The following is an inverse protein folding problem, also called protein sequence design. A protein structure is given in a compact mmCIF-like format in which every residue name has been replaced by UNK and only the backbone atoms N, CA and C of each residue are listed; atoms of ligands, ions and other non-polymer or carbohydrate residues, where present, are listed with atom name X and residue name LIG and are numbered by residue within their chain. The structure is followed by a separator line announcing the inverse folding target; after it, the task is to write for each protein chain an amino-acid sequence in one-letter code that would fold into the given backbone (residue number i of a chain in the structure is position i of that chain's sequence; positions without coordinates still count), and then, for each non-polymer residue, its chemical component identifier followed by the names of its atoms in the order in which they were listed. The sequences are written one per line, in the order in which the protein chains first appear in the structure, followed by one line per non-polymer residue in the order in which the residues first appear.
data_IF_540745268904
#
_entry.id   IF_540745268904
#
_cell.length_a   1.000
_cell.length_b   1.000
_cell.length_c   1.000
_cell.angle_alpha   90.00
_cell.angle_beta   90.00
_cell.angle_gamma   90.00
#
_symmetry.space_group_name_H-M   'P 1'
#
loop_
_entity.id
_entity.type
_entity.pdbx_description
1 polymer ?
#
# COMPACT_ATOMS: atom_id res chain seq x y z
N UNK A 1 12.03 2.16 23.83
CA UNK A 1 12.58 2.19 22.57
C UNK A 1 11.37 2.39 21.42
N UNK A 2 11.89 3.59 20.22
CA UNK A 2 11.45 3.87 19.57
C UNK A 2 10.48 2.68 18.61
N UNK A 3 8.92 2.90 18.51
CA UNK A 3 8.53 1.96 17.88
C UNK A 3 8.58 1.95 16.38
N UNK A 4 9.57 2.84 15.24
CA UNK A 4 9.77 2.71 14.35
C UNK A 4 9.71 1.20 13.75
N UNK A 5 8.80 0.60 13.02
CA UNK A 5 8.95 -0.86 12.05
C UNK A 5 9.31 -0.18 10.50
N UNK A 6 10.42 -0.71 10.22
CA UNK A 6 10.74 -1.08 8.70
C UNK A 6 10.71 -2.14 8.33
N UNK A 7 9.96 -2.88 7.72
CA UNK A 7 10.36 -3.96 6.97
C UNK A 7 9.45 -3.90 5.29
N UNK A 8 10.05 -4.68 5.18
CA UNK A 8 10.54 -5.69 3.03
C UNK A 8 10.42 -6.86 3.07
N UNK A 9 9.56 -7.27 1.87
CA UNK A 9 9.58 -8.08 1.18
C UNK A 9 9.53 -8.37 -0.11
N UNK A 10 9.40 -9.57 -0.56
CA UNK A 10 9.64 -10.05 -2.37
C UNK A 10 9.50 -11.48 -2.75
N UNK A 11 10.17 -11.10 -3.95
CA UNK A 11 10.36 -12.42 -4.66
C UNK A 11 11.06 -13.71 -3.45
N UNK A 12 12.35 -13.17 -2.75
CA UNK A 12 12.81 -14.50 -2.06
C UNK A 12 12.46 -14.80 -1.38
N UNK A 13 10.90 -15.32 -0.94
CA UNK A 13 9.99 -15.53 -0.11
C UNK A 13 10.32 -15.04 1.27
N UNK A 14 11.12 -14.36 1.36
CA UNK A 14 11.53 -13.62 3.47
C UNK A 14 10.78 -12.02 3.03
N UNK A 15 10.22 -12.25 4.59
CA UNK A 15 9.93 -10.71 5.08
C UNK A 15 11.52 -10.53 5.99
N UNK A 16 11.60 -9.59 5.53
CA UNK A 16 12.96 -8.84 6.86
C UNK A 16 12.62 -7.51 7.45
N UNK A 17 13.30 -7.53 8.48
CA UNK A 17 12.82 -6.59 9.57
C UNK A 17 14.04 -5.48 9.37
N UNK A 18 14.24 -4.18 9.84
CA UNK A 18 15.23 -3.81 9.49
C UNK A 18 15.45 -2.50 10.72
N UNK A 19 16.58 -2.50 11.18
CA UNK A 19 16.66 -0.77 12.12
C UNK A 19 16.73 -0.16 11.11
N UNK A 20 15.90 1.21 10.96
CA UNK A 20 16.22 2.09 10.02
C UNK A 20 17.38 2.80 9.86
N UNK A 21 17.90 3.19 11.02
CA UNK A 21 18.80 4.12 11.54
C UNK A 21 20.39 3.13 11.08
N UNK A 22 20.63 2.27 11.27
CA UNK A 22 21.92 1.35 11.03
C UNK A 22 21.53 0.89 9.64
N UNK A 23 20.52 0.63 8.99
CA UNK A 23 20.47 -0.53 7.75
C UNK A 23 20.76 -1.76 7.88
N UNK A 24 20.86 -2.40 9.35
CA UNK A 24 21.05 -3.62 9.87
C UNK A 24 19.71 -4.30 10.31
N UNK A 25 19.71 -5.71 8.92
CA UNK A 25 18.32 -6.66 9.03
C UNK A 25 18.46 -7.33 10.95
N UNK A 26 17.59 -6.89 11.14
CA UNK A 26 17.07 -7.47 12.66
C UNK A 26 16.93 -8.67 12.88
N UNK A 27 15.93 -9.25 12.01
CA UNK A 27 14.87 -10.34 11.84
C UNK A 27 14.75 -10.63 10.25
N UNK A 28 14.75 -11.84 10.00
CA UNK A 28 14.01 -12.43 8.93
C UNK A 28 13.58 -13.45 9.12
N UNK A 29 12.30 -13.81 8.00
CA UNK A 29 11.16 -14.32 8.60
C UNK A 29 10.83 -15.05 7.45
N UNK A 30 10.78 -16.49 7.13
CA UNK A 30 10.37 -16.90 5.42
C UNK A 30 8.63 -16.81 5.21
N UNK A 31 8.65 -16.82 4.29
CA UNK A 31 7.25 -17.16 3.76
C UNK A 31 6.79 -18.46 2.94
N UNK A 32 6.58 -19.68 3.38
CA UNK A 32 7.04 -20.48 1.85
C UNK A 32 6.28 -20.72 1.27
N UNK A 33 5.07 -20.41 1.55
CA UNK A 33 4.31 -20.61 0.08
C UNK A 33 4.40 -19.99 -1.01
N UNK A 34 4.62 -18.69 -1.07
CA UNK A 34 4.67 -17.76 -2.28
C UNK A 34 5.99 -16.30 -1.88
N UNK A 35 6.29 -15.57 -3.24
CA UNK A 35 6.54 -14.27 -3.01
C UNK A 35 5.16 -13.81 -1.85
N UNK A 36 5.93 -12.53 -1.79
CA UNK A 36 5.22 -11.68 -0.91
C UNK A 36 4.99 -10.44 -2.00
N UNK A 37 3.71 -10.13 -2.29
CA UNK A 37 3.21 -9.42 -3.01
C UNK A 37 2.96 -7.74 -2.26
N UNK A 38 2.24 -7.66 -0.71
CA UNK A 38 2.23 -6.61 -0.13
C UNK A 38 2.32 -7.25 1.32
N UNK A 39 2.93 -6.05 2.43
CA UNK A 39 3.15 -6.00 3.78
C UNK A 39 2.25 -4.83 4.21
N UNK A 40 1.70 -4.95 5.13
CA UNK A 40 1.26 -3.86 6.45
C UNK A 40 1.35 -4.13 7.80
N UNK A 41 1.92 -3.31 8.23
CA UNK A 41 2.01 -3.13 9.77
C UNK A 41 0.53 -2.63 10.37
N UNK A 42 0.23 -3.62 12.01
CA UNK A 42 -0.99 -3.47 12.14
C UNK A 42 -1.59 -1.96 13.03
N UNK A 43 -2.85 -1.65 13.17
CA UNK A 43 -2.37 -0.18 13.53
C UNK A 43 -2.14 -0.17 15.18
N UNK A 44 -2.33 -1.33 15.64
CA UNK A 44 -1.48 -1.42 17.35
C UNK A 44 0.12 -1.51 17.15
N UNK A 45 0.72 -1.89 16.09
CA UNK A 45 2.12 -1.98 15.74
C UNK A 45 2.55 -3.44 16.36
N UNK A 46 1.92 -4.52 16.66
CA UNK A 46 2.17 -6.01 17.22
C UNK A 46 2.77 -6.72 16.16
N UNK A 47 1.77 -6.65 15.06
CA UNK A 47 1.56 -7.52 14.04
C UNK A 47 1.98 -7.12 12.31
N UNK A 48 2.59 -7.94 11.58
CA UNK A 48 2.56 -7.60 10.37
C UNK A 48 2.09 -8.38 9.58
N UNK A 49 1.18 -7.99 8.66
CA UNK A 49 0.47 -8.52 7.53
C UNK A 49 0.88 -8.81 6.36
N UNK A 50 1.62 -10.20 5.89
CA UNK A 50 2.13 -10.53 4.64
C UNK A 50 0.83 -11.42 4.20
N UNK A 51 1.35 -10.62 2.47
CA UNK A 51 -0.33 -11.06 1.35
C UNK A 51 0.73 -11.82 0.10
N UNK A 52 0.23 -13.02 -0.42
CA UNK A 52 1.14 -13.50 -1.61
C UNK A 52 0.37 -14.31 -2.55
N UNK A 53 0.43 -15.58 -2.80
CA UNK A 53 -0.40 -16.47 -3.41
C UNK A 53 -0.42 -17.52 -3.14
N UNK A 54 -1.85 -18.08 -2.46
CA UNK A 54 -3.32 -16.76 -2.62
C UNK A 54 -3.44 -16.24 -1.18
N UNK A 55 -2.72 -16.94 -0.16
CA UNK A 55 -2.96 -16.63 1.19
C UNK A 55 -2.27 -15.41 1.96
N UNK A 56 -3.02 -15.23 2.74
CA UNK A 56 -2.52 -13.66 3.85
C UNK A 56 -2.56 -14.46 5.62
N UNK A 57 -1.20 -14.03 5.45
CA UNK A 57 -0.81 -14.92 7.32
C UNK A 57 -0.14 -13.11 7.99
N UNK A 58 -0.27 -13.52 8.91
CA UNK A 58 -0.31 -12.43 10.62
C UNK A 58 0.91 -13.07 11.29
N UNK A 59 2.10 -12.05 11.53
CA UNK A 59 3.62 -12.37 11.82
C UNK A 59 3.29 -11.28 12.96
N UNK A 60 4.01 -12.19 14.09
CA UNK A 60 3.70 -10.98 15.25
C UNK A 60 5.39 -10.51 15.24
N UNK A 61 5.32 -8.73 15.03
CA UNK A 61 6.86 -7.85 14.86
C UNK A 61 8.04 -8.48 16.04
N UNK A 62 7.26 -8.23 17.42
CA UNK A 62 8.79 -8.48 18.71
C UNK A 62 8.60 -10.25 18.47
N UNK A 63 8.97 -11.02 18.18
CA UNK A 63 8.83 -12.30 18.77
C UNK A 63 9.73 -13.33 18.06
N UNK A 64 10.48 -13.80 18.64
CA UNK A 64 11.25 -15.10 17.54
C UNK A 64 10.64 -16.18 17.08
N UNK A 65 9.03 -16.30 17.25
CA UNK A 65 8.56 -17.52 16.57
C UNK A 65 8.36 -16.75 14.89
N UNK A 66 9.03 -18.03 14.13
CA UNK A 66 9.11 -17.83 12.57
C UNK A 66 7.44 -18.20 11.79
N UNK A 67 6.86 -18.67 12.66
CA UNK A 67 5.34 -19.16 12.15
C UNK A 67 4.28 -18.21 12.14
N UNK A 68 3.63 -17.85 11.25
CA UNK A 68 2.22 -16.81 11.32
C UNK A 68 1.47 -17.78 12.40
N UNK A 69 1.02 -15.97 13.31
CA UNK A 69 0.14 -16.14 14.55
C UNK A 69 -1.48 -16.92 13.65
N UNK A 70 -1.58 -16.31 12.60
CA UNK A 70 -2.72 -17.20 12.02
C UNK A 70 -2.43 -16.40 10.61
N UNK A 71 -3.54 -17.27 9.92
CA UNK A 71 -3.79 -17.69 8.32
C UNK A 71 -5.21 -17.13 7.96
N UNK A 72 -4.98 -16.26 6.32
CA UNK A 72 -7.07 -15.87 6.55
C UNK A 72 -6.30 -16.77 4.69
N UNK A 73 -7.77 -17.71 4.75
CA UNK A 73 -7.52 -18.67 3.48
C UNK A 73 -9.17 -18.17 2.35
N UNK A 74 -8.46 -18.14 1.51
CA UNK A 74 -9.90 -18.13 0.58
C UNK A 74 -9.55 -17.06 -0.91
N UNK A 75 -8.45 -16.06 -1.10
CA UNK A 75 -8.46 -15.93 -2.53
C UNK A 75 -7.86 -17.57 -2.85
N UNK A 76 -7.99 -17.24 -4.46
CA UNK A 76 -7.25 -18.36 -5.13
C UNK A 76 -6.82 -17.56 -6.31
N UNK A 77 -5.77 -16.37 -6.33
CA UNK A 77 -5.12 -15.60 -6.66
C UNK A 77 -4.03 -14.84 -6.32
N UNK A 78 -3.21 -13.90 -7.10
CA UNK A 78 -2.16 -12.81 -6.22
C UNK A 78 -3.05 -12.29 -5.58
N UNK A 79 -2.82 -12.07 -4.04
CA UNK A 79 -3.12 -10.74 -3.07
C UNK A 79 -2.51 -9.60 -3.22
N UNK A 80 -2.83 -8.83 -4.09
CA UNK A 80 -2.18 -7.31 -4.92
C UNK A 80 -2.51 -6.39 -4.24
N UNK A 81 -3.28 -5.98 -3.01
CA UNK A 81 -3.49 -4.48 -1.88
C UNK A 81 -4.10 -5.40 -0.81
N UNK A 82 -4.08 -4.77 -0.04
CA UNK A 82 -4.46 -4.97 1.42
C UNK A 82 -4.24 -3.43 2.45
N UNK A 83 -5.21 -4.09 3.67
CA UNK A 83 -5.01 -2.52 4.05
C UNK A 83 -6.15 -2.57 5.57
N UNK A 84 -6.12 -1.73 6.54
CA UNK A 84 -6.60 -2.39 7.94
C UNK A 84 -7.71 -1.10 8.25
N UNK A 85 -8.92 -1.08 8.86
CA UNK A 85 -9.65 -0.85 9.69
C UNK A 85 -8.90 0.70 10.74
N UNK A 86 -8.90 1.68 11.25
CA UNK A 86 -8.27 2.75 12.03
C UNK A 86 -7.52 1.59 13.27
N UNK A 87 -8.84 1.19 13.71
CA UNK A 87 -8.93 1.11 15.41
C UNK A 87 -7.71 -0.77 14.69
N UNK A 88 -7.72 -1.64 13.85
CA UNK A 88 -7.99 -2.66 13.60
C UNK A 88 -8.42 -3.36 13.91
N UNK A 89 -9.67 -3.45 13.92
CA UNK A 89 -10.65 -4.88 14.01
C UNK A 89 -10.68 -5.74 12.95
N UNK A 90 -10.70 -5.63 11.87
CA UNK A 90 -11.12 -6.02 10.59
C UNK A 90 -10.07 -5.11 9.62
N UNK A 91 -9.34 -5.65 8.40
CA UNK A 91 -8.80 -5.71 6.68
C UNK A 91 -9.58 -6.30 5.78
N UNK A 92 -9.48 -5.52 5.33
CA UNK A 92 -9.43 -5.85 3.46
C UNK A 92 -8.28 -6.17 2.71
N UNK A 93 -8.56 -6.84 1.84
CA UNK A 93 -7.83 -7.78 0.72
C UNK A 93 -7.91 -7.89 -0.60
N UNK A 94 -7.46 -7.13 -1.78
CA UNK A 94 -7.81 -7.06 -3.16
C UNK A 94 -6.87 -8.03 -4.01
N UNK A 95 -7.21 -8.90 -5.00
CA UNK A 95 -6.25 -9.82 -5.32
C UNK A 95 -7.14 -10.05 -7.04
N UNK A 96 -5.83 -10.49 -7.57
CA UNK A 96 -6.15 -11.00 -9.24
C UNK A 96 -7.20 -11.86 -9.37
N UNK A 97 -7.84 -12.60 -8.19
CA UNK A 97 -9.01 -13.31 -8.52
C UNK A 97 -10.22 -12.80 -8.47
N UNK A 98 -9.95 -11.64 -9.11
CA UNK A 98 -11.56 -10.05 -9.05
C UNK A 98 -12.11 -10.31 -7.83
N UNK A 99 -11.61 -10.14 -6.74
CA UNK A 99 -12.42 -10.06 -5.62
C UNK A 99 -11.97 -9.19 -4.43
N UNK A 100 -12.50 -8.73 -3.99
CA UNK A 100 -12.45 -7.56 -2.53
C UNK A 100 -12.94 -8.79 -0.84
N UNK A 101 -12.00 -8.45 -0.57
CA UNK A 101 -12.37 -9.64 0.92
C UNK A 101 -12.25 -8.62 2.20
N UNK A 102 -13.13 -8.93 3.16
CA UNK A 102 -13.05 -8.45 4.57
C UNK A 102 -12.44 -9.55 5.46
N UNK A 103 -12.11 -9.47 6.37
CA UNK A 103 -12.00 -10.43 7.28
C UNK A 103 -11.81 -9.34 8.78
N UNK A 104 -12.72 -10.43 9.81
CA UNK A 104 -11.79 -9.64 11.31
C UNK A 104 -10.51 -10.72 11.75
N UNK A 105 -9.97 -9.11 12.49
CA UNK A 105 -8.37 -9.86 12.95
C UNK A 105 -8.74 -11.01 14.17
N UNK A 106 -10.11 -10.97 14.59
CA UNK A 106 -10.43 -11.87 15.61
C UNK A 106 -11.28 -13.16 15.31
N UNK A 107 -11.54 -13.44 14.34
CA UNK A 107 -12.62 -14.66 13.85
C UNK A 107 -11.85 -15.14 12.61
N UNK A 108 -12.28 -16.56 12.24
CA UNK A 108 -11.83 -17.01 10.86
C UNK A 108 -13.03 -16.99 10.09
N UNK A 109 -12.33 -16.99 8.82
CA UNK A 109 -12.94 -17.19 7.45
C UNK A 109 -13.30 -15.56 6.71
N UNK A 110 -13.56 -15.59 5.95
CA UNK A 110 -14.19 -14.16 5.24
C UNK A 110 -15.28 -13.66 5.34
N UNK A 111 -15.68 -12.43 6.17
CA UNK A 111 -16.90 -11.95 6.39
C UNK A 111 -17.48 -10.79 5.46
N UNK A 112 -16.92 -10.71 4.49
CA UNK A 112 -17.61 -10.24 2.93
C UNK A 112 -16.84 -10.41 1.98
N UNK A 113 -17.33 -10.73 1.03
CA UNK A 113 -16.54 -11.05 -0.48
C UNK A 113 -17.49 -10.17 -1.13
N UNK A 114 -17.00 -8.98 -2.13
CA UNK A 114 -17.17 -8.20 -3.22
C UNK A 114 -16.59 -8.58 -4.80
N UNK A 115 -17.50 -8.66 -5.22
CA UNK A 115 -16.85 -9.41 -6.59
C UNK A 115 -16.62 -8.23 -7.67
N UNK A 116 -15.35 -8.27 -8.39
CA UNK A 116 -15.31 -7.66 -9.33
C UNK A 116 -14.81 -8.21 -10.63
N UNK A 117 -15.50 -7.61 -12.04
CA UNK A 117 -15.47 -8.17 -13.35
C UNK A 117 -13.89 -8.13 -14.07
N UNK A 118 -13.32 -7.47 -13.32
CA UNK A 118 -11.93 -8.07 -13.71
C UNK A 118 -10.78 -8.14 -12.15
N UNK A 119 -9.67 -8.63 -12.71
CA UNK A 119 -8.44 -8.54 -11.41
C UNK A 119 -8.47 -7.36 -10.63
N UNK A 120 -8.29 -7.67 -9.86
CA UNK A 120 -8.09 -6.20 -8.69
C UNK A 120 -6.92 -5.81 -8.40
N UNK A 121 -6.30 -4.95 -9.02
CA UNK A 121 -5.28 -4.39 -8.80
C UNK A 121 -4.69 -3.33 -7.66
N UNK A 122 -5.51 -2.68 -6.54
CA UNK A 122 -5.48 -1.54 -5.96
C UNK A 122 -6.98 -1.54 -5.15
N UNK A 123 -6.62 -1.32 -3.48
CA UNK A 123 -7.68 -1.20 -2.61
C UNK A 123 -7.40 -0.25 -1.79
N UNK A 124 -7.99 0.50 -1.39
CA UNK A 124 -8.06 1.48 -0.48
C UNK A 124 -9.12 2.08 0.29
N UNK A 125 -9.08 2.33 1.79
CA UNK A 125 -9.79 2.50 2.49
C UNK A 125 -10.27 3.82 2.70
N UNK A 126 -11.32 4.80 2.33
CA UNK A 126 -11.91 5.80 2.47
C UNK A 126 -12.03 6.26 4.41
N UNK A 127 -11.78 7.27 4.49
CA UNK A 127 -11.11 7.89 5.61
C UNK A 127 -12.73 7.93 6.64
N UNK A 128 -13.74 7.75 6.27
CA UNK A 128 -14.99 7.55 6.77
C UNK A 128 -15.14 5.96 7.10
N UNK A 129 -14.39 4.94 7.33
CA UNK A 129 -13.93 4.12 7.57
C UNK A 129 -15.40 2.77 6.86
N UNK A 130 -16.87 3.41 6.07
CA UNK A 130 -17.95 2.83 5.62
C UNK A 130 -17.86 2.95 4.04
N UNK A 131 -16.39 3.12 3.54
CA UNK A 131 -16.03 3.05 2.23
C UNK A 131 -15.03 2.24 1.24
N UNK A 132 -14.77 1.47 0.23
CA UNK A 132 -13.28 1.06 -0.02
C UNK A 132 -14.25 1.46 -1.75
N UNK A 133 -12.51 1.68 -2.01
CA UNK A 133 -11.76 2.34 -3.43
C UNK A 133 -11.01 1.09 -4.15
N UNK A 134 -11.62 0.63 -5.11
CA UNK A 134 -10.65 -0.18 -5.85
C UNK A 134 -10.43 0.09 -7.35
N UNK A 135 -9.23 -0.22 -7.40
CA UNK A 135 -9.36 0.12 -9.54
C UNK A 135 -8.40 -1.56 -9.72
N UNK A 136 -9.07 -2.16 -10.86
CA UNK A 136 -9.37 -3.18 -11.79
C UNK A 136 -8.07 -3.20 -13.46
N UNK A 137 -7.73 -4.56 -13.53
CA UNK A 137 -7.38 -4.11 -14.73
C UNK A 137 -8.28 -3.77 -15.96
N UNK A 138 -8.84 -3.70 -16.11
CA UNK A 138 -10.08 -3.09 -17.23
C UNK A 138 -10.27 -1.71 -16.82
N UNK A 139 -9.46 -0.76 -16.24
CA UNK A 139 -9.29 0.41 -16.09
C UNK A 139 -10.68 1.12 -15.50
N UNK A 140 -11.50 0.41 -14.43
CA UNK A 140 -12.26 0.70 -13.59
C UNK A 140 -12.22 0.98 -12.49
N UNK A 141 -12.64 2.29 -11.60
CA UNK A 141 -12.49 2.34 -10.28
C UNK A 141 -14.19 2.27 -9.84
N UNK A 142 -13.46 1.67 -8.82
CA UNK A 142 -15.31 1.26 -7.81
C UNK A 142 -15.07 1.76 -6.50
N UNK A 143 -16.19 2.30 -6.05
CA UNK A 143 -16.41 2.85 -4.60
C UNK A 143 -17.76 1.51 -3.88
N UNK A 144 -17.47 1.36 -3.08
CA UNK A 144 -18.00 0.27 -2.22
C UNK A 144 -18.51 0.43 -1.12
N UNK A 145 -20.15 0.86 -1.03
CA UNK A 145 -20.29 0.96 -0.08
C UNK A 145 -20.44 -0.14 1.68
N UNK A 146 -20.13 -0.10 2.48
CA UNK A 146 -19.53 -0.97 3.25
C UNK A 146 -20.95 -2.07 4.63
N UNK A 147 -21.56 -0.31 4.31
CA UNK A 147 -23.15 0.13 5.05
C UNK A 147 -24.51 -1.10 4.21
N UNK A 148 -24.46 -0.48 2.85
CA UNK A 148 -25.35 -1.44 2.21
C UNK A 148 -25.21 -2.18 1.07
N UNK A 149 -23.95 -2.54 1.57
CA UNK A 149 -22.89 -4.07 1.10
C UNK A 149 -23.34 -4.12 -0.55
N UNK A 150 -22.90 -3.08 -1.40
CA UNK A 150 -23.20 -2.50 -2.42
C UNK A 150 -21.98 -1.75 -3.40
N UNK A 151 -22.06 -1.93 -4.69
CA UNK A 151 -20.96 -0.41 -5.52
C UNK A 151 -22.35 0.50 -5.66
N UNK A 152 -21.50 1.68 -5.13
CA UNK A 152 -22.03 2.55 -5.02
C UNK A 152 -21.80 3.66 -6.50
N UNK A 153 -20.51 3.37 -6.95
CA UNK A 153 -20.35 4.57 -8.29
C UNK A 153 -19.10 3.51 -8.45
N UNK A 154 -18.67 3.66 -9.99
CA UNK A 154 -17.70 3.03 -11.23
C UNK A 154 -17.62 4.22 -12.11
N UNK A 155 -16.41 4.38 -12.67
CA UNK A 155 -15.81 5.09 -13.31
C UNK A 155 -14.63 4.80 -13.71
N UNK A 156 -14.61 4.92 -15.02
CA UNK A 156 -13.03 4.95 -15.94
C UNK A 156 -12.16 6.41 -15.95
N UNK A 157 -11.00 6.15 -15.78
CA UNK A 157 -10.55 7.90 -15.79
C UNK A 157 -10.20 7.58 -17.38
N UNK A 158 -9.59 6.42 -18.01
CA UNK A 158 -8.84 6.45 -19.59
C UNK A 158 -9.29 5.28 -19.80
N UNK A 159 -10.59 5.22 -19.90
CA UNK A 159 -11.14 3.93 -20.65
C UNK A 159 -10.81 2.57 -20.13
N UNK A 160 -10.07 1.50 -21.14
CA UNK A 160 -9.82 0.19 -20.38
C UNK A 160 -8.59 0.00 -20.27
N UNK A 161 -7.44 1.06 -20.00
CA UNK A 161 -6.38 0.80 -19.24
C UNK A 161 -6.42 1.24 -18.20
N UNK A 162 -5.40 -0.20 -17.88
CA UNK A 162 -5.14 -1.01 -16.23
C UNK A 162 -4.72 0.14 -15.40
N UNK A 163 -5.84 0.34 -14.56
CA UNK A 163 -5.60 1.35 -13.35
C UNK A 163 -4.58 0.26 -11.97
N UNK A 164 -3.32 1.12 -11.92
CA UNK A 164 -2.72 -0.17 -11.20
C UNK A 164 -2.68 0.25 -9.67
N UNK A 165 -2.54 1.68 -9.64
CA UNK A 165 -2.69 1.60 -7.86
C UNK A 165 -4.24 3.36 -7.83
N UNK A 166 -5.02 3.09 -6.66
CA UNK A 166 -5.34 4.12 -6.29
C UNK A 166 -5.28 4.62 -4.82
N UNK A 167 -5.46 5.73 -3.90
CA UNK A 167 -4.97 6.29 -3.07
C UNK A 167 -5.58 7.45 -2.74
N UNK A 168 -6.57 7.70 -1.48
CA UNK A 168 -7.46 8.88 -0.76
C UNK A 168 -6.52 9.27 -0.08
N UNK A 169 -6.82 10.59 0.04
CA UNK A 169 -6.10 11.31 1.39
C UNK A 169 -6.64 10.93 2.37
N UNK A 170 -5.93 11.43 3.39
CA UNK A 170 -6.09 11.09 5.02
C UNK A 170 -7.44 12.36 5.26
N UNK A 171 -7.80 13.01 4.81
CA UNK A 171 -9.17 14.29 5.07
C UNK A 171 -9.82 13.72 4.08
N UNK A 172 -9.89 13.13 3.02
CA UNK A 172 -10.80 12.42 1.65
C UNK A 172 -10.92 14.02 0.91
N UNK A 173 -10.23 14.88 1.19
CA UNK A 173 -10.20 15.62 -0.02
C UNK A 173 -9.83 15.60 -1.51
N UNK A 174 -9.06 14.74 -1.35
CA UNK A 174 -8.39 13.91 -2.84
C UNK A 174 -8.26 12.47 -3.12
N UNK A 175 -8.65 11.94 -4.61
CA UNK A 175 -8.39 10.66 -4.65
C UNK A 175 -7.39 10.86 -6.14
N UNK A 176 -6.62 9.54 -6.12
CA UNK A 176 -5.55 10.06 -6.86
C UNK A 176 -5.47 8.19 -7.37
N UNK A 177 -5.48 8.01 -8.87
CA UNK A 177 -5.38 7.30 -9.34
C UNK A 177 -4.22 7.01 -10.74
N UNK A 178 -3.69 5.79 -10.53
CA UNK A 178 -2.68 6.20 -11.72
C UNK A 178 -2.67 4.46 -12.82
N UNK A 179 -2.04 5.23 -13.87
CA UNK A 179 -2.48 3.67 -15.19
C UNK A 179 -0.75 3.12 -15.17
N UNK A 180 -1.35 2.16 -16.26
CA UNK A 180 -0.20 1.68 -17.24
C UNK A 180 0.65 2.61 -17.95
N UNK A 181 -0.02 3.44 -18.34
CA UNK A 181 0.26 4.63 -19.26
C UNK A 181 1.39 5.59 -19.03
N UNK A 182 1.54 5.49 -17.32
CA UNK A 182 2.07 6.63 -16.64
C UNK A 182 1.37 8.14 -16.54
N UNK A 183 0.45 7.73 -16.21
CA UNK A 183 -0.71 8.55 -16.19
C UNK A 183 -1.19 8.70 -14.74
N UNK A 184 -1.16 10.22 -14.15
CA UNK A 184 -2.18 10.08 -12.81
C UNK A 184 -2.88 11.23 -12.64
N UNK A 185 -3.92 10.50 -12.77
CA UNK A 185 -5.50 10.92 -12.35
C UNK A 185 -5.49 11.39 -10.89
N UNK A 186 -6.23 12.81 -10.61
CA UNK A 186 -6.46 13.43 -9.72
C UNK A 186 -7.99 13.94 -9.37
N UNK A 187 -8.65 13.59 -8.89
CA UNK A 187 -9.95 13.59 -8.17
C UNK A 187 -10.17 14.45 -6.84
N UNK A 188 -11.32 15.16 -7.22
CA UNK A 188 -11.85 15.61 -6.09
C UNK A 188 -13.03 14.97 -5.16
N UNK A 189 -13.33 14.22 -4.37
CA UNK A 189 -14.73 14.08 -4.05
C UNK A 189 -15.28 14.87 -3.62
N UNK A 190 -16.67 14.92 -4.30
CA UNK A 190 -18.04 15.47 -4.24
C UNK A 190 -19.10 15.17 -2.95
N UNK A 191 -19.09 14.05 -3.64
CA UNK A 191 -19.98 12.89 -2.47
C UNK A 191 -19.41 11.61 -2.65
N UNK A 192 -20.01 10.30 -1.89
CA UNK A 192 -19.66 8.93 -1.58
C UNK A 192 -19.66 8.09 -3.72
N UNK A 193 -20.67 8.98 -4.24
CA UNK A 193 -20.87 8.76 -5.80
C UNK A 193 -20.48 9.49 -7.21
N UNK A 194 -19.34 10.67 -6.71
CA UNK A 194 -19.55 11.44 -7.24
C UNK A 194 -17.73 12.22 -6.86
N UNK A 195 -17.57 12.11 -7.88
CA UNK A 195 -15.47 12.21 -8.07
C UNK A 195 -15.26 13.24 -8.91
N UNK A 196 -14.96 13.99 -9.18
CA UNK A 196 -14.61 15.13 -10.17
C UNK A 196 -13.11 15.22 -10.49
N UNK A 197 -12.81 14.64 -12.04
CA UNK A 197 -11.56 15.19 -12.05
C UNK A 197 -10.96 16.55 -12.58
N UNK A 198 -10.07 17.12 -11.37
CA UNK A 198 -9.70 17.96 -11.08
C UNK A 198 -8.59 18.41 -11.96
N UNK A 199 -7.18 16.78 -12.05
CA UNK A 199 -5.98 16.91 -12.76
C UNK A 199 -5.63 15.85 -13.22
N UNK A 200 -5.35 15.73 -14.76
CA UNK A 200 -3.97 14.73 -15.06
C UNK A 200 -3.21 14.91 -15.50
N UNK A 201 -2.27 14.01 -15.74
CA UNK A 201 -0.84 14.23 -16.02
C UNK A 201 -0.02 13.46 -16.30
N UNK A 202 0.90 13.19 -17.35
CA UNK A 202 2.00 12.63 -16.80
C UNK A 202 3.24 12.24 -16.75
N UNK A 203 2.90 11.25 -15.60
CA UNK A 203 3.78 11.34 -14.70
C UNK A 203 5.45 10.74 -14.77
N UNK A 204 5.14 9.88 -15.72
CA UNK A 204 6.03 8.99 -15.97
C UNK A 204 5.78 8.36 -17.17
N UNK A 205 6.85 8.29 -18.08
CA UNK A 205 7.21 7.61 -19.63
C UNK A 205 6.22 6.20 -19.40
N UNK A 206 6.14 5.40 -18.54
CA UNK A 206 6.03 4.29 -18.20
C UNK A 206 5.37 3.62 -17.45
N UNK A 207 5.21 2.51 -16.76
CA UNK A 207 4.03 2.31 -15.89
C UNK A 207 4.09 2.88 -14.40
N UNK A 208 3.21 3.43 -14.00
CA UNK A 208 3.12 3.71 -12.67
C UNK A 208 2.91 2.55 -11.98
N UNK A 209 3.84 2.18 -10.88
CA UNK A 209 3.48 1.00 -10.17
C UNK A 209 2.50 1.40 -8.85
N UNK A 210 3.04 2.24 -8.15
CA UNK A 210 2.34 2.73 -6.89
C UNK A 210 2.12 4.59 -6.75
N UNK A 211 0.93 4.98 -6.66
CA UNK A 211 0.66 6.26 -6.18
C UNK A 211 0.29 5.88 -4.40
N UNK A 212 0.83 7.17 -4.14
CA UNK A 212 1.05 7.50 -2.13
C UNK A 212 0.74 8.45 -2.26
N UNK A 213 -0.29 9.09 -1.53
CA UNK A 213 -0.44 10.62 -0.82
C UNK A 213 0.23 10.69 0.41
N UNK A 214 0.90 11.57 0.82
CA UNK A 214 1.24 11.23 2.40
C UNK A 214 0.32 11.57 3.89
N UNK A 215 0.88 11.80 4.66
CA UNK A 215 -0.24 11.98 5.81
C UNK A 215 -0.51 13.02 5.99
N UNK A 216 0.39 14.11 5.73
CA UNK A 216 -0.49 15.44 5.83
C UNK A 216 -0.64 16.36 4.91
N UNK A 217 -1.00 15.10 3.63
CA UNK A 217 -1.51 15.62 2.27
C UNK A 217 -0.82 16.68 1.43
N UNK A 218 0.68 17.01 1.47
CA UNK A 218 1.17 17.74 1.07
C UNK A 218 1.78 17.54 -0.16
N UNK A 219 2.15 16.14 -0.30
CA UNK A 219 2.97 15.79 -1.14
C UNK A 219 2.16 13.94 -2.07
N UNK A 220 2.19 13.86 -3.12
CA UNK A 220 2.09 12.94 -3.86
C UNK A 220 3.50 12.00 -4.30
N UNK A 221 3.57 10.35 -3.55
CA UNK A 221 4.61 9.96 -5.03
C UNK A 221 4.04 9.03 -5.56
N UNK A 222 4.66 8.99 -6.11
CA UNK A 222 4.53 8.01 -7.74
C UNK A 222 5.93 7.04 -7.56
N UNK A 223 5.77 5.51 -7.86
CA UNK A 223 6.20 4.83 -8.51
C UNK A 223 6.48 4.36 -9.55
N UNK A 224 7.90 4.32 -10.31
CA UNK A 224 7.36 3.71 -11.72
C UNK A 224 8.79 2.49 -12.03
N UNK A 225 8.17 1.70 -13.05
CA UNK A 225 9.12 1.22 -13.73
C UNK A 225 10.21 1.67 -14.62
N UNK A 226 10.28 3.05 -14.75
CA UNK A 226 11.66 3.90 -15.37
C UNK A 226 12.40 4.06 -14.16
N UNK A 227 12.41 3.37 -13.20
CA UNK A 227 13.45 3.22 -11.87
C UNK A 227 13.56 4.45 -11.11
N UNK A 228 12.61 5.35 -11.20
CA UNK A 228 12.23 6.80 -10.38
C UNK A 228 11.42 6.33 -10.00
N UNK A 229 11.41 7.66 -8.59
CA UNK A 229 10.02 7.59 -7.69
C UNK A 229 10.10 9.67 -8.11
N UNK A 230 8.21 10.21 -8.12
CA UNK A 230 8.61 11.07 -8.27
C UNK A 230 8.04 11.81 -7.50
N UNK A 231 8.11 13.03 -6.63
CA UNK A 231 7.41 13.58 -5.35
C UNK A 231 6.36 14.88 -5.89
N UNK A 232 5.53 14.92 -6.17
CA UNK A 232 4.41 16.25 -6.25
C UNK A 232 4.12 16.75 -5.22
N UNK A 233 4.05 17.86 -5.49
CA UNK A 233 3.13 19.19 -4.69
C UNK A 233 1.83 18.72 -4.54
N UNK A 234 0.93 17.92 -3.75
CA UNK A 234 -0.55 18.06 -3.84
C UNK A 234 -1.23 19.54 -4.02
N UNK A 235 -0.95 20.96 -4.47
CA UNK A 235 -1.43 22.14 -4.23
C UNK A 235 -1.32 22.38 -5.50
N UNK A 236 -0.69 22.07 -6.31
CA UNK A 236 -0.47 22.54 -7.56
C UNK A 236 0.09 21.23 -9.16
N UNK A 237 -0.06 20.21 -8.21
CA UNK A 237 0.79 19.27 -9.06
C UNK A 237 1.72 19.40 -9.43
N UNK A 238 2.95 20.59 -9.03
CA UNK A 238 4.47 20.91 -9.55
C UNK A 238 4.87 19.40 -9.01
N UNK A 239 6.28 19.34 -9.61
CA UNK A 239 6.74 18.06 -9.59
C UNK A 239 8.55 19.18 -8.75
N UNK A 240 8.31 17.86 -7.12
CA UNK A 240 9.62 18.86 -6.47
C UNK A 240 10.44 18.33 -6.87
N UNK A 241 10.63 16.56 -6.60
CA UNK A 241 11.79 15.90 -7.08
C UNK A 241 11.99 14.82 -7.61
N UNK A 242 12.64 14.45 -8.47
CA UNK A 242 12.90 13.34 -9.53
C UNK A 242 14.15 12.25 -8.46
N UNK A 243 13.21 11.05 -7.58
CA UNK A 243 14.35 10.69 -6.88
C UNK A 243 14.99 9.35 -7.96
N UNK A 244 16.44 9.60 -8.03
CA UNK A 244 16.92 8.62 -9.05
C UNK A 244 17.79 7.40 -8.27
N UNK A 245 18.05 6.73 -8.58
CA UNK A 245 19.50 5.53 -7.76
C UNK A 245 19.03 4.32 -7.78
N UNK A 246 17.15 3.76 -7.60
CA UNK A 246 16.84 2.73 -7.80
C UNK A 246 18.04 1.85 -9.53
N UNK A 247 18.09 0.89 -9.83
CA UNK A 247 18.15 0.23 -11.30
C UNK A 247 17.45 -0.33 -11.35
N UNK A 248 16.77 -0.65 -11.17
CA UNK A 248 14.92 -1.67 -11.80
C UNK A 248 13.89 -1.07 -11.39
N UNK A 249 12.93 -1.29 -12.05
CA UNK A 249 10.97 -0.76 -11.17
C UNK A 249 11.22 -0.60 -9.41
N UNK A 250 10.38 0.33 -9.55
CA UNK A 250 10.21 0.68 -7.72
C UNK A 250 8.71 0.24 -7.83
N UNK A 251 8.53 -0.54 -6.93
CA UNK A 251 7.48 -1.38 -6.80
C UNK A 251 6.14 -0.65 -5.80
N UNK A 252 6.85 -0.21 -5.29
CA UNK A 252 6.32 0.55 -3.33
C UNK A 252 6.53 1.96 -2.83
N UNK A 253 5.92 2.15 -2.17
CA UNK A 253 6.55 3.01 -1.44
C UNK A 253 5.94 2.78 -0.09
N UNK A 254 5.79 3.52 0.99
CA UNK A 254 5.80 3.83 2.01
C UNK A 254 6.55 5.27 2.66
N UNK A 255 5.33 5.98 3.17
CA UNK A 255 6.16 7.29 3.81
C UNK A 255 6.23 7.60 5.55
N UNK A 256 6.79 8.10 5.78
CA UNK A 256 6.81 8.35 7.67
C UNK A 256 5.87 8.85 7.88
N UNK A 257 5.24 8.62 8.94
CA UNK A 257 4.25 9.63 9.93
C UNK A 257 4.46 10.91 9.64
N UNK A 258 5.79 11.39 9.90
CA UNK A 258 5.63 12.97 10.19
C UNK A 258 5.87 13.46 8.10
N UNK A 259 5.88 12.69 7.30
CA UNK A 259 5.40 12.78 5.91
C UNK A 259 7.34 13.36 5.30
N UNK A 260 8.33 13.52 6.55
CA UNK A 260 9.98 13.49 5.74
C UNK A 260 10.30 12.96 5.27
N UNK A 261 10.16 11.24 5.44
CA UNK A 261 11.09 9.94 4.61
C UNK A 261 9.87 9.76 4.10
N UNK A 262 10.31 8.86 2.84
CA UNK A 262 9.72 7.61 2.20
C UNK A 262 10.52 6.60 2.06
N UNK A 263 10.03 5.18 2.50
CA UNK A 263 10.61 3.99 1.98
C UNK A 263 10.39 3.43 0.73
N UNK A 264 11.28 2.86 -0.04
CA UNK A 264 10.76 2.06 -1.55
C UNK A 264 11.43 1.06 -1.70
N UNK A 265 10.37 0.19 -2.82
CA UNK A 265 10.99 -1.16 -2.86
C UNK A 265 11.22 -1.50 -4.43
N UNK A 266 12.32 -2.11 -4.37
CA UNK A 266 13.06 -2.15 -6.08
C UNK A 266 13.15 -3.45 -6.56
N UNK A 267 13.09 -3.72 -7.73
CA UNK A 267 13.38 -5.21 -8.36
C UNK A 267 14.68 -4.72 -8.62
N UNK A 268 15.78 -3.93 -8.18
CA UNK A 268 17.16 -4.39 -7.66
C UNK A 268 17.75 -5.31 -6.31
N UNK A 269 16.75 -5.38 -6.16
CA UNK A 269 16.97 -6.57 -4.38
C UNK A 269 17.07 -5.48 -3.83
N UNK A 270 16.67 -4.14 -3.82
CA UNK A 270 16.97 -3.39 -2.44
C UNK A 270 16.24 -2.32 -1.88
N UNK A 271 15.97 -1.82 -1.01
CA UNK A 271 14.80 -1.03 -0.44
C UNK A 271 15.71 0.61 -0.28
N UNK A 272 15.07 2.03 -0.34
CA UNK A 272 15.78 2.75 0.17
C UNK A 272 14.83 3.65 1.16
N UNK A 273 15.56 4.60 1.65
CA UNK A 273 15.26 5.65 2.55
C UNK A 273 15.26 6.46 2.01
N UNK A 274 14.51 7.96 1.55
CA UNK A 274 14.79 8.85 0.71
C UNK A 274 14.48 9.88 1.92
N UNK A 275 15.02 11.19 2.04
CA UNK A 275 14.50 12.33 2.78
C UNK A 275 14.13 13.42 1.61
N UNK A 276 12.83 13.52 1.93
CA UNK A 276 11.59 14.66 1.11
C UNK A 276 12.49 16.04 0.76
N UNK A 277 13.16 16.33 2.12
CA UNK A 277 13.14 17.95 1.70
C UNK A 277 14.56 18.04 1.11
N UNK A 278 15.24 16.99 0.75
CA UNK A 278 17.02 17.22 0.05
C UNK A 278 16.53 16.58 -1.27
N UNK A 279 15.57 15.52 -1.16
CA UNK A 279 15.38 14.78 -2.45
C UNK A 279 16.70 13.26 -2.58
N UNK A 280 17.59 13.44 -1.00
CA UNK A 280 18.80 12.67 -1.34
C UNK A 280 18.19 10.81 -0.75
N UNK A 281 18.96 9.79 -0.96
CA UNK A 281 19.15 8.70 -0.68
C UNK A 281 20.11 8.59 0.72
N UNK A 282 19.22 8.69 2.17
CA UNK A 282 19.79 8.74 3.38
C UNK A 282 20.23 7.50 3.27
N UNK A 283 19.85 5.82 2.88
CA UNK A 283 20.32 4.63 3.29
C UNK A 283 19.76 4.23 2.27
N UNK A 284 19.93 2.46 1.84
CA UNK A 284 20.37 1.45 1.09
C UNK A 284 20.07 0.36 2.31
N UNK A 285 19.08 -0.23 1.83
CA UNK A 285 18.58 -1.81 2.56
C UNK A 285 19.32 -2.98 1.72
N UNK A 286 20.24 -3.66 1.99
CA UNK A 286 20.75 -4.98 1.23
C UNK A 286 20.50 -6.50 1.58
N UNK A 287 20.05 -7.31 1.19
CA UNK A 287 19.90 -8.57 1.60
C UNK A 287 19.40 -9.40 1.01
N UNK A 288 18.19 -8.71 0.56
CA UNK A 288 17.37 -9.35 -0.60
C UNK A 288 17.89 -10.13 -1.60
N UNK A 289 17.83 -11.13 -1.66
CA UNK A 289 18.05 -12.30 -3.19
C UNK A 289 17.63 -12.27 -4.47
N UNK A 290 16.18 -11.64 -4.63
CA UNK A 290 15.42 -11.74 -5.22
C UNK A 290 14.65 -9.75 -5.19
N UNK A 291 13.85 -9.84 -6.28
CA UNK A 291 13.30 -8.26 -6.43
C UNK A 291 12.32 -8.42 -5.06
N UNK A 292 12.80 -6.79 -4.36
CA UNK A 292 11.85 -6.21 -3.43
C UNK A 292 10.32 -5.92 -3.89
N UNK A 293 9.66 -6.11 -3.68
CA UNK A 293 8.06 -5.94 -3.88
C UNK A 293 7.03 -4.79 -2.97
N UNK A 294 7.36 -4.92 -1.79
CA UNK A 294 6.77 -3.95 -0.78
C UNK A 294 7.64 -3.95 0.70
N UNK A 295 7.12 -2.59 0.82
CA UNK A 295 7.84 -1.89 1.91
C UNK A 295 6.38 -1.71 3.18
N UNK A 296 7.00 -1.83 4.34
CA UNK A 296 6.18 -1.03 5.09
C UNK A 296 7.03 -0.29 6.38
N UNK A 297 6.72 1.22 6.54
CA UNK A 297 7.33 2.18 7.00
C UNK A 297 6.37 1.91 8.32
N UNK A 298 6.69 2.19 9.15
CA UNK A 298 5.71 2.92 10.40
C UNK A 298 6.61 3.27 11.60
N UNK A 299 6.17 4.39 12.05
CA UNK A 299 6.80 5.18 12.84
C UNK A 299 6.25 6.51 13.76
N UNK A 300 4.96 6.39 13.67
CA UNK A 300 3.78 6.63 14.06
C UNK A 300 3.87 6.33 15.80
N UNK A 301 3.54 6.91 16.88
CA UNK A 301 3.43 7.07 17.66
C UNK A 301 2.32 5.55 18.18
N UNK A 302 2.41 4.83 18.81
CA UNK A 302 1.27 3.75 19.01
C UNK A 302 0.33 4.64 19.57
N UNK A 303 -1.17 4.23 19.35
CA UNK A 303 -2.03 4.37 19.64
C UNK A 303 -2.60 3.96 21.23
N UNK A 304 -2.26 4.51 22.06
CA UNK A 304 -2.37 3.91 23.64
C UNK A 304 -3.83 3.96 24.41
N UNK A 305 -4.63 5.06 23.51
CA UNK A 305 -5.79 4.85 23.96
C UNK A 305 -6.81 4.13 23.98
N UNK A 306 -6.93 2.93 24.80
CA UNK A 306 -7.75 1.70 25.14
C UNK A 306 -8.39 2.70 25.63
N UNK A 307 -9.89 2.61 25.89
CA UNK A 307 -10.78 2.96 26.74
C UNK A 307 -10.49 2.10 27.91
N UNK A 308 -9.95 2.04 29.11
CA UNK A 308 -10.18 1.63 30.31
C UNK A 308 -11.90 1.04 30.15
N UNK A 309 -12.17 0.16 30.08
CA UNK A 309 -13.22 -0.71 30.62
C UNK A 309 -13.46 -0.34 32.13
N UNK A 310 -14.02 0.36 32.58
CA UNK A 310 -14.68 0.26 33.85
C UNK A 310 -16.08 -0.79 34.15
#
# INVERSE_FOLDING_TARGET
MSGVVLATAGYDHTIRFWEASSGTCTRTVKYPDSQVNCLQVTPDKKYIVAAGNPHVRLFEINSNNPNPVRSYDGHTGNVTSMGFQKHGKWMFTGSEDGTIKIWDLRAQGCQRNYECSAPVNSVTLHPNQAELISADQNGNIRVWDLTANTCSAKFSPDGENAVRTVDIAKDASTLVAANNHGTCFVYTPKSSDNYELRHSMQAHNEYVLKARICPNVRYLATCSSDKTVKIWNMADMSLIHTLEGHQRWVWDCSFSAVSSYLATASSDQTARIWDLNSGESLRQYNGHHKAVICVALDDSVADTSEPRQG
#
